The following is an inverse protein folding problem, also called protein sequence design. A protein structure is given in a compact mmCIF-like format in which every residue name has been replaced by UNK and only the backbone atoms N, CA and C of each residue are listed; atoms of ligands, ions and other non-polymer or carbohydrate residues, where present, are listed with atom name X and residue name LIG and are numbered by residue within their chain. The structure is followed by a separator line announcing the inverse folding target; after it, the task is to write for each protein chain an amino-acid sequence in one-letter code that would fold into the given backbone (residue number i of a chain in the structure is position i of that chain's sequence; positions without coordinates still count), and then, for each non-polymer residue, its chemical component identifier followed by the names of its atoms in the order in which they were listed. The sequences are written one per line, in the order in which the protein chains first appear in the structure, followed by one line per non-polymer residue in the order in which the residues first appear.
data_IF_534459559025
#
_entry.id   IF_534459559025
#
_cell.length_a   1.000
_cell.length_b   1.000
_cell.length_c   1.000
_cell.angle_alpha   90.00
_cell.angle_beta   90.00
_cell.angle_gamma   90.00
#
_symmetry.space_group_name_H-M   'P 1'
#
loop_
_entity.id
_entity.type
_entity.pdbx_description
1 polymer ?
#
# COMPACT_ATOMS: atom_id res chain seq x y z
N UNK A 1 -25.44 -17.29 -5.03
CA UNK A 1 -24.51 -17.69 -4.71
C UNK A 1 -23.78 -18.63 -5.59
N UNK A 2 -22.85 -18.11 -6.43
CA UNK A 2 -22.43 -19.11 -7.49
C UNK A 2 -20.90 -19.73 -7.35
N UNK A 3 -21.12 -21.08 -6.91
CA UNK A 3 -19.97 -21.95 -6.54
C UNK A 3 -18.96 -22.45 -7.88
N UNK A 4 -17.95 -22.44 -7.66
CA UNK A 4 -16.99 -23.28 -9.17
C UNK A 4 -16.90 -22.13 -10.28
N UNK A 5 -16.51 -20.73 -9.76
CA UNK A 5 -15.80 -19.75 -10.50
C UNK A 5 -14.41 -19.80 -10.64
N UNK A 6 -13.71 -19.68 -11.43
CA UNK A 6 -12.66 -19.06 -12.08
C UNK A 6 -12.07 -17.99 -11.60
N UNK A 7 -12.49 -16.68 -10.86
CA UNK A 7 -12.86 -16.02 -10.44
C UNK A 7 -13.51 -15.32 -9.33
N UNK A 8 -13.27 -14.88 -8.40
CA UNK A 8 -13.39 -14.48 -6.53
C UNK A 8 -13.33 -13.47 -6.11
N UNK A 9 -14.19 -12.57 -5.22
CA UNK A 9 -13.86 -11.15 -4.82
C UNK A 9 -13.83 -11.90 -3.19
N UNK A 10 -12.77 -11.84 -2.87
CA UNK A 10 -12.54 -11.99 -1.36
C UNK A 10 -11.74 -10.69 -0.33
N UNK A 11 -12.12 -10.50 0.68
CA UNK A 11 -11.61 -9.66 1.55
C UNK A 11 -11.32 -8.54 0.58
N UNK A 12 -11.62 -8.06 -0.61
CA UNK A 12 -11.16 -6.78 -1.16
C UNK A 12 -10.42 -6.81 -1.67
N UNK A 13 -10.11 -8.15 -2.69
CA UNK A 13 -9.39 -8.71 -3.96
C UNK A 13 -10.34 -9.44 -4.55
N UNK A 14 -9.41 -9.02 -6.51
CA UNK A 14 -10.34 -10.26 -7.24
C UNK A 14 -8.91 -11.57 -7.11
N UNK A 15 -9.60 -12.22 -7.05
CA UNK A 15 -8.46 -13.66 -6.98
C UNK A 15 -9.10 -14.51 -8.48
N UNK A 16 -8.18 -14.31 -9.59
CA UNK A 16 -8.04 -15.18 -10.90
C UNK A 16 -6.95 -15.27 -11.43
N UNK A 17 -6.55 -16.24 -11.97
CA UNK A 17 -5.94 -17.04 -12.39
C UNK A 17 -4.41 -17.18 -12.02
N UNK A 18 -4.63 -17.57 -11.02
CA UNK A 18 -2.85 -17.77 -9.91
C UNK A 18 -2.41 -15.80 -9.21
N UNK A 19 -3.29 -15.12 -9.45
CA UNK A 19 -3.19 -13.63 -9.41
C UNK A 19 -4.21 -12.98 -8.49
N UNK A 20 -3.98 -12.66 -7.55
CA UNK A 20 -4.88 -11.14 -7.01
C UNK A 20 -4.20 -10.00 -7.40
N UNK A 21 -6.04 -9.07 -7.50
CA UNK A 21 -5.87 -7.44 -7.99
C UNK A 21 -6.83 -6.63 -6.86
N UNK A 22 -6.29 -5.12 -6.50
CA UNK A 22 -7.12 -5.02 -5.73
C UNK A 22 -8.07 -4.43 -6.21
N UNK A 23 -9.67 -4.16 -5.58
CA UNK A 23 -11.01 -3.93 -5.97
C UNK A 23 -10.92 -2.17 -6.42
N UNK A 24 -11.39 -1.51 -7.24
CA UNK A 24 -11.07 -0.10 -7.62
C UNK A 24 -11.57 1.06 -6.41
N UNK A 25 -12.52 0.20 -5.26
CA UNK A 25 -13.14 0.68 -4.02
C UNK A 25 -12.02 1.23 -2.98
N UNK A 26 -10.41 0.46 -3.14
CA UNK A 26 -10.05 0.82 -2.34
C UNK A 26 -8.94 2.79 -2.88
N UNK A 27 -8.87 2.35 -4.45
CA UNK A 27 -8.44 3.55 -4.81
C UNK A 27 -9.70 5.15 -4.64
N UNK A 28 -10.54 4.18 -4.35
CA UNK A 28 -11.63 5.42 -4.59
C UNK A 28 -11.42 6.11 -3.30
N UNK A 29 -11.57 5.01 -2.04
CA UNK A 29 -11.19 5.20 -0.40
C UNK A 29 -10.64 6.41 -0.61
N UNK A 30 -9.54 6.53 -0.80
CA UNK A 30 -7.78 6.66 -0.89
C UNK A 30 -7.88 8.27 -1.57
N UNK A 31 -8.92 8.29 -2.75
CA UNK A 31 -9.18 9.43 -3.89
C UNK A 31 -9.69 10.51 -3.16
N UNK A 32 -10.62 10.34 -2.01
CA UNK A 32 -11.96 11.24 -1.29
C UNK A 32 -11.08 11.68 -0.06
N UNK A 33 -10.22 11.56 0.64
CA UNK A 33 -9.38 12.22 1.54
C UNK A 33 -8.94 13.36 1.15
N UNK A 34 -8.72 14.41 1.25
CA UNK A 34 -7.85 15.38 1.41
C UNK A 34 -6.23 15.48 0.78
N UNK A 35 -5.54 16.62 -0.04
CA UNK A 35 -4.44 16.38 -0.18
C UNK A 35 -3.92 16.99 0.94
N UNK A 36 -4.12 17.47 1.87
CA UNK A 36 -3.60 18.25 3.51
C UNK A 36 -4.36 16.81 4.59
N UNK A 37 -4.10 16.20 5.16
CA UNK A 37 -4.64 15.41 5.91
C UNK A 37 -4.46 16.27 7.67
N UNK A 38 -5.37 16.61 8.08
CA UNK A 38 -5.76 17.35 9.54
C UNK A 38 -5.87 16.25 10.16
N UNK A 39 -5.26 16.17 11.50
CA UNK A 39 -5.62 15.44 12.83
C UNK A 39 -5.10 14.49 12.80
N UNK A 40 -4.42 13.93 13.41
CA UNK A 40 -3.65 12.64 14.30
C UNK A 40 -5.00 11.20 13.67
N UNK A 41 -6.28 11.65 13.92
CA UNK A 41 -7.04 10.16 13.63
C UNK A 41 -7.17 9.90 11.94
N UNK A 42 -6.73 10.83 11.14
CA UNK A 42 -7.45 11.54 9.88
C UNK A 42 -6.28 10.88 9.06
N UNK A 43 -4.84 10.98 9.61
CA UNK A 43 -3.97 10.29 9.34
C UNK A 43 -3.29 9.16 9.74
N UNK A 44 -3.89 8.30 10.85
CA UNK A 44 -4.33 6.82 10.92
C UNK A 44 -4.39 6.50 10.33
N UNK A 45 -6.47 7.27 9.99
CA UNK A 45 -6.94 6.47 8.75
C UNK A 45 -6.79 6.11 7.82
N UNK A 46 -5.89 7.25 7.20
CA UNK A 46 -5.11 7.48 6.11
C UNK A 46 -4.00 6.21 5.63
N UNK A 47 -2.95 6.17 6.71
CA UNK A 47 -1.97 5.21 6.89
C UNK A 47 -2.49 3.74 6.73
N UNK A 48 -3.71 3.36 7.45
CA UNK A 48 -4.61 2.59 7.81
C UNK A 48 -4.73 1.77 6.48
N UNK A 49 -5.33 2.49 5.38
CA UNK A 49 -5.73 2.09 3.93
C UNK A 49 -4.48 1.81 3.16
N UNK A 50 -3.54 2.85 3.17
CA UNK A 50 -2.30 2.56 2.87
C UNK A 50 -1.29 1.53 3.83
N UNK A 51 -1.43 0.64 4.41
CA UNK A 51 -0.92 -0.24 4.94
C UNK A 51 -1.58 -1.39 4.46
N UNK A 52 -2.86 -1.54 4.02
CA UNK A 52 -3.62 -2.64 3.78
C UNK A 52 -3.20 -3.07 2.06
N UNK A 53 -2.50 -1.79 1.31
CA UNK A 53 -2.37 -1.73 -0.02
C UNK A 53 -0.76 -2.15 -0.40
N UNK A 54 -0.26 -1.81 1.25
CA UNK A 54 1.85 -1.33 0.95
C UNK A 54 2.29 -2.77 0.33
N UNK A 55 1.93 -3.75 0.17
CA UNK A 55 2.69 -5.14 -0.71
C UNK A 55 2.31 -4.91 -2.24
N UNK A 56 1.57 -3.92 -2.64
CA UNK A 56 1.42 -4.01 -4.45
C UNK A 56 2.44 -2.37 -4.50
N UNK A 57 2.93 -1.80 -3.60
CA UNK A 57 3.31 -0.33 -3.94
C UNK A 57 5.01 -0.51 -3.58
N UNK A 58 5.46 -0.90 -4.63
CA UNK A 58 7.17 -0.78 -4.60
C UNK A 58 7.78 0.62 -3.46
N UNK A 59 8.73 0.21 -2.94
CA UNK A 59 9.56 1.34 -1.98
C UNK A 59 8.30 2.22 -1.07
N UNK A 60 7.13 2.12 -1.00
CA UNK A 60 6.29 3.01 -0.08
C UNK A 60 6.71 3.19 1.20
N UNK A 61 7.80 2.48 1.63
CA UNK A 61 8.20 2.77 2.69
C UNK A 61 8.32 4.18 3.15
N UNK A 62 8.98 4.95 2.17
CA UNK A 62 9.42 6.45 1.42
C UNK A 62 8.13 7.35 2.46
N UNK A 63 7.30 7.29 1.63
CA UNK A 63 6.22 7.84 1.76
C UNK A 63 5.31 8.01 2.98
N UNK A 64 5.71 6.51 3.42
CA UNK A 64 4.93 6.29 4.38
C UNK A 64 5.34 6.46 5.65
N UNK A 65 6.43 6.86 5.98
CA UNK A 65 7.54 7.69 6.95
C UNK A 65 7.36 8.99 6.60
N UNK A 66 7.06 9.69 6.08
CA UNK A 66 6.57 10.85 5.90
C UNK A 66 5.60 11.42 6.90
N UNK A 67 4.45 10.69 6.78
CA UNK A 67 3.56 10.76 7.19
C UNK A 67 3.37 10.03 8.71
N UNK A 68 3.84 8.71 9.04
CA UNK A 68 4.22 8.37 10.36
C UNK A 68 4.70 9.21 11.31
N UNK A 69 5.57 10.13 10.84
CA UNK A 69 6.54 11.45 11.52
C UNK A 69 4.97 12.28 12.43
N UNK A 70 3.85 12.72 11.46
CA UNK A 70 3.45 13.55 12.29
C UNK A 70 2.60 12.61 12.76
N UNK A 71 2.50 11.65 13.65
CA UNK A 71 2.01 10.82 14.32
C UNK A 71 2.80 10.78 15.68
N UNK A 72 4.16 11.16 15.67
CA UNK A 72 4.89 11.15 16.95
C UNK A 72 4.37 12.43 18.15
N UNK A 73 4.93 11.94 19.51
CA UNK A 73 4.09 12.50 20.50
C UNK A 73 4.83 14.31 20.16
N UNK A 74 5.93 14.64 19.60
CA UNK A 74 6.12 15.82 19.04
C UNK A 74 6.35 15.97 17.48
N UNK A 75 5.15 16.22 16.46
CA UNK A 75 5.50 16.10 15.36
C UNK A 75 5.75 17.10 14.40
N UNK A 76 6.43 17.46 13.40
CA UNK A 76 7.01 18.22 12.76
C UNK A 76 4.95 18.92 12.15
N UNK A 77 5.59 20.24 11.80
CA UNK A 77 4.29 21.08 11.24
C UNK A 77 4.51 20.39 9.73
N UNK A 78 2.81 20.20 9.46
CA UNK A 78 2.79 20.09 7.98
C UNK A 78 3.11 21.11 7.38
N UNK A 79 4.19 20.37 5.85
CA UNK A 79 4.08 21.33 4.76
C UNK A 79 4.34 20.61 3.40
N UNK A 80 5.11 21.12 2.41
CA UNK A 80 4.66 20.35 1.05
C UNK A 80 5.13 18.64 1.01
N UNK A 81 6.08 18.35 1.65
CA UNK A 81 6.47 16.93 1.46
C UNK A 81 5.98 16.05 1.73
N UNK A 82 4.80 15.98 2.63
CA UNK A 82 3.47 15.61 3.42
C UNK A 82 2.72 15.52 2.54
N UNK A 83 2.38 16.65 1.45
CA UNK A 83 1.35 17.23 0.80
C UNK A 83 1.31 16.05 -0.69
N UNK A 84 2.91 16.24 -0.74
CA UNK A 84 3.53 15.60 -1.88
C UNK A 84 3.30 13.93 -2.10
N UNK A 85 3.59 13.22 -0.67
CA UNK A 85 3.39 12.21 -0.04
C UNK A 85 2.18 11.47 -0.42
N UNK A 86 1.10 12.37 0.62
CA UNK A 86 -0.68 11.94 -0.26
C UNK A 86 -0.72 11.73 -1.40
N UNK A 87 -0.62 12.78 -2.41
CA UNK A 87 -0.46 12.59 -3.80
C UNK A 87 -0.01 11.98 -4.16
N UNK A 88 1.30 11.45 -4.23
CA UNK A 88 1.67 9.81 -4.62
C UNK A 88 1.33 8.94 -4.51
N UNK A 89 0.97 8.47 -2.98
CA UNK A 89 0.14 7.43 -2.37
C UNK A 89 -0.83 7.29 -3.27
N UNK A 90 -2.15 8.33 -3.77
CA UNK A 90 -3.09 8.14 -4.51
C UNK A 90 -2.57 7.90 -6.02
N UNK A 91 -1.87 8.39 -6.39
CA UNK A 91 -1.66 7.93 -7.59
C UNK A 91 -0.98 6.59 -8.03
N UNK A 92 -0.11 6.31 -6.66
CA UNK A 92 0.36 4.77 -6.65
C UNK A 92 -1.21 3.56 -6.83
N UNK A 93 -2.09 4.32 -5.93
CA UNK A 93 -3.08 3.20 -5.65
C UNK A 93 -4.20 3.31 -7.11
N UNK A 94 -4.05 4.01 -7.76
CA UNK A 94 -4.86 3.79 -8.71
C UNK A 94 -4.37 3.27 -9.96
N UNK A 95 -2.91 2.83 -10.09
CA UNK A 95 -2.39 1.95 -10.82
C UNK A 95 -1.50 0.92 -10.35
N UNK A 96 -2.15 -0.59 -9.30
CA UNK A 96 -1.43 -1.15 -8.66
C UNK A 96 -1.46 -2.20 -9.49
N UNK A 97 -0.06 -3.02 -9.21
CA UNK A 97 0.48 -4.31 -10.62
C UNK A 97 -0.35 -5.07 -9.80
N UNK A 98 -1.37 -6.53 -10.68
CA UNK A 98 -1.28 -7.44 -10.00
C UNK A 98 -0.34 -8.30 -9.03
N UNK A 99 -0.61 -8.99 -7.43
CA UNK A 99 0.58 -9.76 -7.29
C UNK A 99 0.18 -11.54 -7.61
N UNK A 100 1.01 -12.14 -7.73
CA UNK A 100 1.34 -13.40 -8.04
C UNK A 100 0.72 -14.23 -6.64
N UNK A 101 0.34 -15.13 -6.68
CA UNK A 101 -0.28 -16.11 -6.13
C UNK A 101 1.19 -16.82 -5.52
N UNK A 102 1.62 -17.56 -4.64
CA UNK A 102 3.12 -18.45 -4.56
C UNK A 102 2.76 -19.63 -4.92
N UNK A 103 3.07 -20.25 -6.29
CA UNK A 103 3.01 -21.53 -6.46
C UNK A 103 4.16 -22.76 -5.66
N UNK A 104 3.59 -23.94 -5.53
CA UNK A 104 4.65 -24.72 -5.05
C UNK A 104 6.32 -24.70 -5.74
N UNK A 105 7.36 -24.17 -5.25
CA UNK A 105 8.68 -24.55 -5.68
C UNK A 105 9.71 -23.79 -5.09
N UNK A 106 10.83 -23.95 -5.80
CA UNK A 106 11.93 -23.08 -5.53
C UNK A 106 11.41 -21.33 -5.60
N UNK A 107 12.13 -20.98 -4.40
CA UNK A 107 11.99 -19.53 -4.17
C UNK A 107 13.43 -18.17 -3.89
N UNK A 108 13.25 -17.33 -4.42
CA UNK A 108 14.40 -16.33 -4.31
C UNK A 108 14.32 -15.45 -3.11
N UNK A 109 14.62 -15.77 -2.21
CA UNK A 109 14.51 -14.15 -1.64
C UNK A 109 15.98 -13.11 -1.80
N UNK A 110 15.68 -11.92 -2.69
CA UNK A 110 16.54 -11.24 -2.46
C UNK A 110 16.64 -10.18 -1.21
N UNK A 111 17.99 -9.80 -0.99
CA UNK A 111 17.87 -9.22 0.86
C UNK A 111 18.85 -8.07 -0.20
N UNK A 112 18.55 -7.20 0.47
CA UNK A 112 19.72 -5.50 0.35
C UNK A 112 19.49 -4.84 1.99
N UNK A 113 20.41 -3.84 2.43
CA UNK A 113 20.94 -3.58 3.16
C UNK A 113 21.59 -2.12 3.32
N UNK A 114 21.60 -1.27 3.76
CA UNK A 114 22.37 0.31 4.17
C UNK A 114 22.47 0.10 5.85
N UNK A 115 22.86 1.33 5.72
CA UNK A 115 23.15 1.61 7.84
C UNK A 115 21.94 1.81 8.18
N UNK A 116 21.52 2.39 7.89
CA UNK A 116 20.24 2.41 8.13
C UNK A 116 18.47 1.75 8.04
N UNK A 117 18.58 1.01 6.57
CA UNK A 117 17.49 0.65 6.11
C UNK A 117 17.33 -0.91 5.71
N UNK A 118 16.58 -2.06 5.79
CA UNK A 118 16.50 -3.40 4.94
C UNK A 118 15.49 -3.40 4.29
N UNK A 119 15.81 -3.97 3.43
CA UNK A 119 14.72 -4.56 2.28
C UNK A 119 14.67 -6.05 1.61
N UNK A 120 13.55 -6.63 1.76
CA UNK A 120 13.53 -8.24 0.95
C UNK A 120 12.54 -8.16 0.09
N UNK A 121 12.83 -8.72 -1.29
CA UNK A 121 11.63 -9.06 -1.88
C UNK A 121 12.05 -10.79 -2.47
N UNK A 122 10.60 -11.65 -2.35
CA UNK A 122 9.96 -12.98 -2.60
C UNK A 122 10.31 -13.18 -3.76
N UNK A 123 10.77 -13.77 -4.21
CA UNK A 123 10.51 -14.07 -5.95
C UNK A 123 10.41 -15.81 -6.05
N UNK A 124 9.61 -16.29 -7.00
CA UNK A 124 9.40 -17.32 -7.53
C UNK A 124 9.89 -17.56 -8.84
#
# INVERSE_FOLDING_TARGET
MVIGQSSIDFLGVNISDGRYTFQPYISISLGEFPDKLTGIKQIQQYLGIVNYISDFIPKISKYKNFLAQLLKKSPPEWNSVHTEAVQQLKKLAEKLPPLQIPRPGKRILQTDASDEYWAAALFE
#
